data_IF_298001705018
#
_entry.id   IF_298001705018
#
_cell.length_a   1.000
_cell.length_b   1.000
_cell.length_c   1.000
_cell.angle_alpha   90.00
_cell.angle_beta   90.00
_cell.angle_gamma   90.00
#
_symmetry.space_group_name_H-M   'P 1'
#
loop_
_entity.id
_entity.type
_entity.pdbx_description
1 polymer ?
#
# COMPACT_ATOMS: atom_id res chain seq x y z
N UNK A 1 23.84 -36.89 13.35
CA UNK A 1 22.79 -37.29 14.69
C UNK A 1 22.18 -36.94 15.22
N UNK A 2 20.62 -36.34 15.09
CA UNK A 2 19.51 -35.96 16.18
C UNK A 2 19.42 -36.90 17.04
N UNK A 3 19.27 -35.91 18.39
CA UNK A 3 17.81 -36.17 18.38
C UNK A 3 17.66 -34.91 19.53
N UNK A 4 16.32 -34.25 19.13
CA UNK A 4 14.75 -34.47 20.29
C UNK A 4 15.39 -33.25 21.48
N UNK A 5 14.41 -32.20 21.62
CA UNK A 5 13.20 -32.12 21.01
C UNK A 5 12.52 -31.37 22.26
N UNK A 6 11.74 -30.06 22.12
CA UNK A 6 10.48 -29.87 22.66
C UNK A 6 10.49 -28.35 22.01
N UNK A 7 9.25 -28.24 21.18
CA UNK A 7 8.07 -28.10 21.57
C UNK A 7 7.98 -26.67 22.42
N UNK A 8 7.47 -25.88 21.39
CA UNK A 8 6.31 -25.07 21.08
C UNK A 8 6.58 -24.07 19.60
N UNK A 9 5.78 -24.28 18.97
CA UNK A 9 4.90 -23.90 18.01
C UNK A 9 3.84 -22.34 17.89
N UNK A 10 4.64 -22.04 19.49
CA UNK A 10 4.00 -21.12 19.44
C UNK A 10 3.97 -19.63 19.53
N UNK A 11 3.62 -18.86 18.16
CA UNK A 11 4.07 -18.00 17.84
C UNK A 11 3.26 -17.26 18.57
N UNK A 12 3.54 -16.68 19.75
CA UNK A 12 3.19 -15.87 20.58
C UNK A 12 3.66 -14.34 19.84
N UNK A 13 2.93 -14.12 18.63
CA UNK A 13 2.72 -12.74 18.76
C UNK A 13 2.16 -11.96 19.83
N UNK A 14 2.85 -12.17 20.90
CA UNK A 14 3.52 -11.29 21.81
C UNK A 14 3.48 -9.62 21.27
N UNK A 15 2.02 -9.16 21.28
CA UNK A 15 2.21 -7.59 21.49
C UNK A 15 2.75 -6.73 22.48
N UNK A 16 3.59 -7.26 23.10
CA UNK A 16 4.31 -6.32 24.22
C UNK A 16 5.29 -5.56 23.04
N UNK A 17 4.46 -3.98 23.71
CA UNK A 17 5.69 -3.29 23.56
C UNK A 17 6.78 -2.85 22.44
N UNK A 18 6.80 -3.59 20.96
CA UNK A 18 7.29 -3.26 19.95
C UNK A 18 6.33 -2.52 19.13
N UNK A 19 7.15 -1.09 18.87
CA UNK A 19 6.21 -0.78 17.10
C UNK A 19 6.75 -1.90 16.05
N UNK A 20 4.60 -1.88 15.58
CA UNK A 20 4.58 -3.10 14.81
C UNK A 20 5.34 -2.87 13.03
N UNK A 21 5.89 -1.89 12.89
CA UNK A 21 6.85 -1.22 11.88
C UNK A 21 8.35 -1.37 12.03
N UNK A 22 8.40 -1.54 13.35
CA UNK A 22 10.18 -1.27 13.57
C UNK A 22 10.63 -3.01 13.89
N UNK A 23 9.28 -4.02 14.41
CA UNK A 23 9.45 -5.53 14.27
C UNK A 23 9.44 -5.73 12.99
N UNK A 24 8.46 -5.24 11.68
CA UNK A 24 8.38 -5.98 10.64
C UNK A 24 9.73 -5.61 9.95
N UNK A 25 10.34 -4.17 9.80
CA UNK A 25 11.34 -3.84 9.16
C UNK A 25 12.93 -4.79 9.66
N UNK A 26 12.86 -5.16 11.11
CA UNK A 26 13.95 -6.00 11.60
C UNK A 26 13.83 -7.19 10.62
N UNK A 27 12.79 -7.82 10.37
CA UNK A 27 12.18 -9.35 10.14
C UNK A 27 12.19 -9.05 8.28
N UNK A 28 12.85 -7.80 8.09
CA UNK A 28 12.75 -7.53 6.39
C UNK A 28 14.40 -7.65 5.94
N UNK A 29 15.07 -7.26 6.89
CA UNK A 29 16.69 -6.93 6.98
C UNK A 29 17.08 -7.88 7.50
N UNK A 30 16.85 -9.02 8.52
CA UNK A 30 17.27 -9.95 8.63
C UNK A 30 16.64 -11.34 7.87
N UNK A 31 16.03 -11.04 6.73
CA UNK A 31 15.43 -12.61 6.08
C UNK A 31 16.81 -12.69 5.37
N UNK A 32 17.06 -11.74 4.77
CA UNK A 32 18.49 -11.82 3.41
C UNK A 32 19.26 -10.87 3.24
N UNK A 33 20.26 -10.92 3.29
CA UNK A 33 21.84 -9.66 2.90
C UNK A 33 21.53 -8.75 1.96
N UNK A 34 20.90 -9.01 1.31
CA UNK A 34 20.51 -8.14 -0.29
C UNK A 34 18.89 -7.30 0.07
N UNK A 35 18.37 -7.57 1.05
CA UNK A 35 16.55 -6.90 2.01
C UNK A 35 17.26 -5.46 2.37
N UNK A 36 16.50 -4.37 1.86
CA UNK A 36 16.21 -3.56 2.71
C UNK A 36 15.11 -2.71 3.22
N UNK A 37 14.57 -2.64 4.32
CA UNK A 37 13.45 -2.71 4.73
C UNK A 37 13.61 -0.53 4.53
N UNK A 38 12.32 -0.35 3.98
CA UNK A 38 11.86 1.12 3.68
C UNK A 38 10.44 1.09 4.88
N UNK A 39 11.09 2.24 5.68
CA UNK A 39 9.84 2.76 6.25
C UNK A 39 8.93 3.34 5.64
N UNK A 40 7.39 3.10 5.18
CA UNK A 40 7.18 4.27 4.34
C UNK A 40 6.11 4.92 5.32
N UNK A 41 5.51 4.80 6.88
CA UNK A 41 4.99 5.74 7.52
C UNK A 41 5.31 4.93 9.00
N UNK A 42 4.59 5.93 9.83
CA UNK A 42 4.58 5.86 11.05
C UNK A 42 3.40 5.31 12.09
N UNK A 43 3.67 5.34 13.02
CA UNK A 43 2.04 5.26 13.84
C UNK A 43 1.56 6.41 14.12
N UNK A 44 2.07 7.42 14.09
CA UNK A 44 1.24 8.83 14.26
C UNK A 44 1.14 9.62 13.04
N UNK A 45 0.67 8.43 11.90
CA UNK A 45 0.34 8.94 10.42
C UNK A 45 1.40 9.73 9.66
N UNK A 46 2.59 10.37 10.07
CA UNK A 46 3.37 10.42 8.75
C UNK A 46 3.74 9.62 7.83
N UNK A 47 3.99 10.25 7.26
CA UNK A 47 4.29 9.30 5.67
C UNK A 47 5.99 10.09 5.04
N UNK A 48 6.68 8.55 5.54
CA UNK A 48 7.48 9.18 5.05
C UNK A 48 7.93 8.60 3.54
N UNK A 49 7.28 8.42 2.27
CA UNK A 49 7.26 7.89 0.70
C UNK A 49 6.28 9.09 0.68
N UNK A 50 6.51 9.93 -0.15
CA UNK A 50 5.16 10.30 -0.61
C UNK A 50 4.84 9.69 -1.49
N UNK A 51 3.19 9.73 -1.74
CA UNK A 51 2.22 8.78 -2.64
C UNK A 51 2.28 10.08 -4.15
N UNK A 52 2.61 9.36 -4.96
CA UNK A 52 3.01 9.87 -6.49
C UNK A 52 1.81 10.28 -7.05
N UNK A 53 1.08 10.82 -8.27
CA UNK A 53 0.28 10.65 -9.33
C UNK A 53 0.56 10.25 -10.28
N UNK A 54 0.29 9.01 -10.48
CA UNK A 54 0.72 8.06 -11.71
C UNK A 54 -0.01 7.86 -12.08
N UNK A 55 -1.41 7.98 -11.36
CA UNK A 55 -2.53 8.32 -12.39
C UNK A 55 -2.66 9.67 -13.53
N UNK A 56 -2.67 10.44 -12.42
CA UNK A 56 -2.03 11.86 -13.80
C UNK A 56 -1.30 11.95 -14.58
N UNK A 57 -0.12 11.38 -14.13
CA UNK A 57 1.19 11.77 -14.96
C UNK A 57 1.00 11.34 -16.34
N UNK A 58 0.32 9.78 -16.13
CA UNK A 58 0.04 9.26 -17.31
C UNK A 58 -1.51 9.33 -18.17
N UNK A 59 -2.43 10.17 -17.49
CA UNK A 59 -3.94 10.02 -17.86
C UNK A 59 -3.91 10.52 -19.27
N UNK A 60 -3.02 11.19 -20.02
CA UNK A 60 -2.79 11.88 -21.34
C UNK A 60 -2.18 10.59 -22.55
N UNK A 61 -1.55 9.27 -22.04
CA UNK A 61 -0.43 8.99 -23.23
C UNK A 61 -0.59 7.52 -23.13
N UNK A 62 -1.26 7.22 -21.55
CA UNK A 62 -1.87 5.49 -20.60
C UNK A 62 -2.28 4.99 -21.62
N UNK A 63 -2.65 3.85 -21.77
CA UNK A 63 -3.70 3.23 -22.53
C UNK A 63 -4.13 2.04 -21.58
N UNK A 64 -5.63 2.23 -21.12
CA UNK A 64 -6.00 1.09 -20.59
C UNK A 64 -5.88 -0.83 -21.04
N UNK A 65 -4.85 -1.19 -20.07
CA UNK A 65 -4.64 -2.85 -20.40
C UNK A 65 -5.84 -3.88 -20.04
N UNK A 66 -7.44 -3.88 -20.24
CA UNK A 66 -8.22 -4.88 -19.50
C UNK A 66 -7.54 -5.69 -19.54
N UNK A 67 -8.44 -6.79 -18.44
CA UNK A 67 -8.55 -7.73 -18.31
C UNK A 67 -7.29 -8.26 -17.38
N UNK A 68 -6.45 -7.29 -16.75
CA UNK A 68 -5.21 -7.89 -16.09
C UNK A 68 -5.24 -9.06 -15.19
N UNK A 69 -6.49 -9.36 -14.84
CA UNK A 69 -6.50 -10.65 -14.13
C UNK A 69 -6.56 -12.12 -14.61
N UNK A 70 -6.52 -11.52 -15.78
CA UNK A 70 -6.64 -13.30 -16.18
C UNK A 70 -5.33 -13.25 -16.96
N UNK A 71 -4.43 -12.64 -16.91
CA UNK A 71 -2.77 -13.28 -16.97
C UNK A 71 -2.37 -13.63 -16.13
N UNK A 72 -1.73 -14.59 -15.90
CA UNK A 72 -0.43 -14.82 -14.66
C UNK A 72 0.82 -14.47 -15.08
N UNK A 73 1.77 -14.08 -16.43
CA UNK A 73 3.00 -13.79 -16.50
C UNK A 73 2.76 -12.82 -17.37
N UNK A 74 3.82 -11.70 -17.04
CA UNK A 74 3.84 -10.29 -17.14
C UNK A 74 5.92 -10.28 -17.85
N UNK A 75 6.10 -9.96 -18.64
CA UNK A 75 7.32 -9.57 -18.85
C UNK A 75 7.57 -8.11 -20.17
N UNK A 76 8.65 -7.30 -19.27
CA UNK A 76 8.73 -6.32 -20.02
C UNK A 76 9.94 -6.44 -20.67
N UNK A 77 10.40 -5.78 -21.52
CA UNK A 77 11.97 -5.76 -22.39
C UNK A 77 12.14 -4.09 -22.58
N UNK A 78 13.54 -4.05 -22.70
CA UNK A 78 14.12 -2.66 -23.32
C UNK A 78 13.76 -2.47 -24.70
N UNK A 79 14.02 -3.57 -25.85
CA UNK A 79 14.27 -3.36 -26.73
C UNK A 79 12.56 -2.84 -27.67
N UNK A 80 11.38 -2.73 -26.50
CA UNK A 80 10.15 -2.49 -26.55
C UNK A 80 9.62 -1.99 -25.94
N UNK A 81 10.23 -0.92 -25.18
CA UNK A 81 9.74 -0.07 -24.16
C UNK A 81 8.59 0.38 -24.71
N UNK A 82 7.58 0.70 -23.56
CA UNK A 82 6.36 0.89 -23.52
C UNK A 82 5.49 -0.58 -23.86
N UNK A 83 5.84 -1.45 -24.26
CA UNK A 83 5.01 -2.74 -24.70
C UNK A 83 4.91 -3.92 -23.21
N UNK A 84 3.90 -4.09 -22.89
CA UNK A 84 3.73 -5.25 -21.95
C UNK A 84 3.58 -6.80 -22.92
N UNK A 85 4.48 -7.56 -22.69
CA UNK A 85 3.87 -9.08 -22.99
C UNK A 85 3.32 -9.69 -22.02
N UNK A 86 1.96 -10.44 -22.40
CA UNK A 86 1.54 -11.68 -22.02
C UNK A 86 1.05 -12.72 -21.63
N UNK A 87 0.89 -13.79 -20.90
CA UNK A 87 0.02 -14.83 -21.07
C UNK A 87 -0.73 -15.64 -19.83
N UNK A 88 -2.22 -16.12 -20.30
CA UNK A 88 -2.95 -16.57 -19.43
C UNK A 88 -2.36 -18.00 -18.86
N UNK A 89 -1.42 -18.33 -19.00
CA UNK A 89 -0.82 -19.81 -18.56
C UNK A 89 0.65 -19.80 -19.40
N UNK A 90 1.85 -20.44 -18.75
CA UNK A 90 3.18 -20.56 -19.14
C UNK A 90 3.18 -21.34 -20.37
N UNK A 91 2.37 -21.95 -20.84
CA UNK A 91 2.71 -22.87 -22.25
C UNK A 91 1.81 -22.37 -22.87
N UNK A 92 0.94 -21.06 -22.88
CA UNK A 92 0.17 -20.14 -23.91
C UNK A 92 1.35 -19.59 -24.73
N UNK A 93 0.62 -18.76 -25.88
CA UNK A 93 1.39 -18.43 -26.60
C UNK A 93 1.60 -16.85 -25.82
N UNK A 94 2.37 -15.76 -26.24
CA UNK A 94 2.92 -14.18 -25.72
C UNK A 94 1.68 -13.79 -26.24
N UNK A 95 1.09 -13.13 -25.69
CA UNK A 95 0.39 -11.61 -26.41
C UNK A 95 1.16 -10.33 -26.00
N UNK A 96 1.12 -9.43 -27.13
CA UNK A 96 1.76 -7.94 -26.61
C UNK A 96 0.75 -7.32 -26.48
N UNK A 97 0.85 -6.53 -25.64
CA UNK A 97 -0.10 -4.62 -25.94
C UNK A 97 1.11 -3.48 -25.62
N UNK A 98 0.90 -2.37 -26.56
CA UNK A 98 1.36 -1.10 -26.44
C UNK A 98 0.96 -0.19 -25.05
N UNK A 99 1.37 -0.14 -23.71
CA UNK A 99 0.95 0.76 -22.73
C UNK A 99 0.79 1.98 -23.10
N UNK A 100 1.35 2.62 -23.86
CA UNK A 100 1.85 4.11 -23.94
C UNK A 100 1.27 4.36 -25.58
N UNK A 101 0.49 5.44 -25.77
CA UNK A 101 0.58 6.28 -26.99
C UNK A 101 1.81 6.18 -28.05
N UNK A 102 1.93 6.72 -29.03
CA UNK A 102 3.05 7.29 -29.72
C UNK A 102 3.26 8.93 -29.94
N UNK A 103 3.65 8.54 -28.59
CA UNK A 103 4.00 10.31 -27.82
C UNK A 103 5.31 9.60 -26.72
N UNK A 104 5.95 11.33 -26.89
CA UNK A 104 7.11 11.16 -25.93
C UNK A 104 6.82 10.70 -24.49
N UNK A 105 7.66 9.93 -23.81
CA UNK A 105 7.36 9.42 -22.59
C UNK A 105 7.95 10.88 -21.59
N UNK A 106 6.93 10.78 -20.16
CA UNK A 106 7.66 11.80 -19.64
C UNK A 106 9.47 11.45 -19.06
N UNK A 107 9.76 12.70 -19.34
CA UNK A 107 11.59 12.54 -18.72
C UNK A 107 11.45 12.74 -16.77
N UNK A 108 10.38 13.24 -16.32
CA UNK A 108 10.02 14.09 -15.34
C UNK A 108 9.68 12.84 -14.05
N UNK A 109 10.13 13.02 -12.69
CA UNK A 109 9.07 12.44 -12.05
C UNK A 109 7.35 12.55 -11.99
N UNK A 110 6.89 11.63 -11.45
CA UNK A 110 5.03 11.99 -11.00
C UNK A 110 5.15 13.63 -10.16
N UNK A 111 3.75 14.13 -9.70
CA UNK A 111 3.85 15.10 -8.73
C UNK A 111 3.50 13.96 -7.41
N UNK A 112 3.97 14.42 -6.06
CA UNK A 112 3.88 13.74 -4.90
C UNK A 112 2.29 14.63 -4.78
N UNK A 113 1.58 13.47 -4.46
CA UNK A 113 -0.39 13.72 -3.76
C UNK A 113 -0.21 13.29 -2.46
N UNK A 114 -1.54 14.08 -1.61
CA UNK A 114 -1.73 13.65 -0.05
C UNK A 114 -2.96 12.19 -0.75
N UNK A 115 -3.20 11.10 -0.46
CA UNK A 115 -3.96 10.33 -0.31
C UNK A 115 -4.94 10.73 0.10
N UNK A 116 -6.41 10.54 -0.64
CA UNK A 116 -7.93 11.19 0.02
C UNK A 116 -8.15 10.50 1.80
N UNK A 117 -7.26 9.31 1.85
CA UNK A 117 -7.39 8.57 3.15
C UNK A 117 -9.07 7.40 2.80
N UNK A 118 -9.39 6.85 3.98
CA UNK A 118 -10.62 5.85 3.87
C UNK A 118 -12.06 6.92 3.38
N UNK A 119 -12.72 5.73 2.99
CA UNK A 119 -14.03 6.57 2.84
C UNK A 119 -14.98 6.40 3.93
N UNK A 120 -15.85 7.64 3.97
CA UNK A 120 -16.53 7.13 5.48
C UNK A 120 -17.44 5.72 5.29
N UNK A 121 -17.86 5.26 4.87
CA UNK A 121 -18.08 3.87 4.60
C UNK A 121 -17.24 2.82 5.08
N UNK A 122 -16.05 2.57 4.28
CA UNK A 122 -15.05 1.96 4.82
C UNK A 122 -14.39 2.63 6.47
N UNK A 123 -14.63 3.32 7.04
CA UNK A 123 -14.16 4.21 8.53
C UNK A 123 -15.65 3.56 9.10
N UNK A 124 -16.69 3.54 8.75
CA UNK A 124 -17.74 2.90 9.08
C UNK A 124 -17.84 1.11 9.68
N UNK A 125 -17.62 0.66 8.71
CA UNK A 125 -17.05 -0.47 8.16
C UNK A 125 -16.10 -1.04 9.73
N UNK A 126 -15.02 -0.06 9.29
CA UNK A 126 -13.75 -0.87 10.18
C UNK A 126 -14.58 -0.59 11.89
N UNK A 127 -15.21 0.39 12.30
CA UNK A 127 -15.48 0.88 13.38
C UNK A 127 -16.58 -0.31 13.75
N UNK A 128 -17.48 -0.45 13.06
CA UNK A 128 -18.43 -1.70 13.00
C UNK A 128 -18.63 -2.99 13.03
N UNK A 129 -17.67 -3.17 12.23
CA UNK A 129 -17.23 -4.97 11.78
C UNK A 129 -15.94 -5.49 12.33
N UNK A 130 -14.82 -4.61 12.34
CA UNK A 130 -13.56 -5.09 12.55
C UNK A 130 -13.21 -4.88 14.05
N UNK A 131 -13.65 -3.38 14.71
CA UNK A 131 -13.58 -3.00 16.12
C UNK A 131 -13.27 -4.19 17.20
N UNK A 132 -14.72 -4.92 17.09
CA UNK A 132 -14.86 -5.96 18.33
C UNK A 132 -13.50 -6.88 18.25
N UNK A 133 -13.20 -7.23 17.28
CA UNK A 133 -11.90 -8.09 17.03
C UNK A 133 -10.71 -7.44 17.49
N UNK A 134 -10.29 -6.01 17.65
CA UNK A 134 -9.32 -5.39 17.56
C UNK A 134 -9.04 -5.54 19.03
N UNK A 135 -7.80 -5.56 20.03
CA UNK A 135 -7.53 -5.39 21.33
C UNK A 135 -7.64 -3.78 21.74
N UNK A 136 -8.34 -4.04 22.97
CA UNK A 136 -8.62 -2.47 23.56
C UNK A 136 -7.95 -1.29 23.33
N UNK A 137 -6.54 -2.15 23.64
CA UNK A 137 -5.56 -0.12 23.47
C UNK A 137 -5.21 0.03 22.26
N UNK A 138 -5.63 -0.54 20.70
CA UNK A 138 -5.60 -0.16 19.91
C UNK A 138 -6.73 0.24 18.82
N UNK A 139 -8.01 -0.15 19.59
CA UNK A 139 -9.43 0.27 18.62
C UNK A 139 -9.05 1.92 18.56
N UNK A 140 -8.77 2.70 19.14
CA UNK A 140 -8.90 3.91 18.89
C UNK A 140 -7.75 4.20 17.69
N UNK A 141 -6.98 3.75 17.22
CA UNK A 141 -6.00 3.65 16.44
C UNK A 141 -6.53 3.33 14.94
N UNK A 142 -6.77 1.87 14.86
CA UNK A 142 -6.94 0.95 14.03
C UNK A 142 -8.12 0.94 13.20
N UNK A 143 -9.59 1.43 14.32
CA UNK A 143 -10.76 1.44 14.06
C UNK A 143 -11.37 2.55 14.45
N UNK A 144 -10.90 3.79 14.76
CA UNK A 144 -11.60 4.60 15.64
C UNK A 144 -13.20 5.14 15.31
N UNK A 145 -14.00 6.17 16.24
CA UNK A 145 -14.77 6.35 15.78
C UNK A 145 -15.27 7.51 14.22
N UNK A 146 -15.74 7.34 13.52
CA UNK A 146 -15.87 7.80 12.26
C UNK A 146 -16.39 9.38 12.99
N UNK A 147 -14.52 10.51 12.52
CA UNK A 147 -14.61 11.64 12.90
C UNK A 147 -15.99 12.37 12.59
N UNK A 148 -16.87 12.87 13.46
CA UNK A 148 -18.20 13.86 13.89
C UNK A 148 -17.65 15.21 12.85
N UNK A 149 -18.37 15.27 12.13
CA UNK A 149 -18.16 16.60 11.62
C UNK A 149 -17.48 17.57 12.44
N UNK A 150 -15.93 18.05 11.72
CA UNK A 150 -15.48 19.38 12.54
C UNK A 150 -16.24 20.30 12.40
N UNK A 151 -17.35 21.02 13.12
CA UNK A 151 -17.96 22.47 13.34
C UNK A 151 -17.11 22.90 13.21
N UNK A 152 -17.11 23.97 12.14
CA UNK A 152 -15.98 25.16 11.69
C UNK A 152 -16.40 25.73 13.05
N UNK A 153 -15.03 26.22 13.89
CA UNK A 153 -15.02 26.97 15.15
C UNK A 153 -15.07 28.42 14.77
N UNK A 154 -16.51 28.87 15.16
CA UNK A 154 -17.12 29.93 15.31
C UNK A 154 -16.13 30.99 15.98
N UNK A 155 -15.00 31.86 14.74
CA UNK A 155 -14.70 32.75 15.51
C UNK A 155 -15.22 34.01 16.11
N UNK A 156 -15.46 34.29 17.64
CA UNK A 156 -15.58 35.03 18.12
C UNK A 156 -14.93 36.15 17.68
N UNK A 157 -16.20 37.15 17.31
CA UNK A 157 -15.60 38.06 16.84
C UNK A 157 -15.62 39.51 18.01
N UNK A 158 -14.77 39.52 18.63
CA UNK A 158 -14.51 40.35 19.53
C UNK A 158 -14.93 41.77 19.21
N UNK A 159 -16.23 42.44 19.81
CA UNK A 159 -16.36 43.60 19.43
C UNK A 159 -15.55 44.52 20.23
N UNK A 160 -15.32 45.61 19.37
CA UNK A 160 -14.33 46.63 20.10
C UNK A 160 -14.81 46.97 21.35
#
# INVERSE_FOLDING_TARGET
MLPAGDQNLHLLVTLGECSVFAGLAAVVNGSASCNEAAVVGTEDGHNNIPVMDWQGHFAGIGRDFHGIEQYQHFRFDWQHSGVVFFKTRISDEEGSFKLFKDSPLPTTAATPITPPGLSRERQAYLYEKIRPFVKDKFKDVVCPPAASRATPRKTEMNKI
#
